data_IF_235889879814
#
_entry.id   IF_235889879814
#
_cell.length_a   1.000
_cell.length_b   1.000
_cell.length_c   1.000
_cell.angle_alpha   90.00
_cell.angle_beta   90.00
_cell.angle_gamma   90.00
#
_symmetry.space_group_name_H-M   'P 1'
#
loop_
_entity.id
_entity.type
_entity.pdbx_description
1 polymer ?
#
# COMPACT_ATOMS: atom_id res chain seq x y z
N UNK A 1 4.45 -22.97 80.20
CA UNK A 1 3.55 -23.37 78.55
C UNK A 1 2.43 -22.18 78.08
N UNK A 2 3.07 -21.44 77.43
CA UNK A 2 2.08 -20.26 76.68
C UNK A 2 1.36 -20.66 74.93
N UNK A 3 0.83 -21.59 74.99
CA UNK A 3 -0.10 -21.46 73.87
C UNK A 3 0.19 -19.84 73.32
N UNK A 4 0.81 -19.65 71.89
CA UNK A 4 0.64 -18.61 70.48
C UNK A 4 -0.34 -18.78 70.04
N UNK A 5 -1.77 -18.27 70.25
CA UNK A 5 -2.94 -18.35 69.52
C UNK A 5 -2.80 -17.31 68.31
N UNK A 6 -2.55 -17.96 66.85
CA UNK A 6 -2.00 -17.46 65.63
C UNK A 6 -3.31 -16.62 65.31
N UNK A 7 -3.46 -15.96 65.16
CA UNK A 7 -4.65 -14.79 64.29
C UNK A 7 -4.32 -14.84 62.95
N UNK A 8 -4.78 -16.05 62.08
CA UNK A 8 -4.72 -15.40 60.56
C UNK A 8 -5.72 -14.71 60.17
N UNK A 9 -5.57 -13.48 59.97
CA UNK A 9 -6.88 -12.28 59.42
C UNK A 9 -6.80 -13.13 57.90
N UNK A 10 -7.89 -13.55 57.77
CA UNK A 10 -8.32 -14.18 56.55
C UNK A 10 -8.79 -12.93 55.63
N UNK A 11 -7.83 -12.25 54.92
CA UNK A 11 -8.06 -11.33 53.66
C UNK A 11 -8.85 -11.75 53.03
N UNK A 12 -10.59 -11.10 53.23
CA UNK A 12 -11.73 -11.57 52.45
C UNK A 12 -11.62 -10.74 51.02
N UNK A 13 -10.66 -10.94 49.60
CA UNK A 13 -10.87 -10.23 48.50
C UNK A 13 -12.35 -10.43 48.26
N UNK A 14 -12.62 -9.14 48.63
CA UNK A 14 -14.11 -8.45 47.72
C UNK A 14 -13.76 -8.16 46.86
N UNK A 15 -14.15 -9.34 45.80
CA UNK A 15 -13.90 -9.45 44.58
C UNK A 15 -15.48 -7.93 44.24
N UNK A 16 -14.85 -6.76 43.96
CA UNK A 16 -15.83 -5.82 43.66
C UNK A 16 -16.67 -5.97 42.38
N UNK A 17 -17.46 -6.68 42.77
CA UNK A 17 -18.34 -6.76 41.70
C UNK A 17 -19.13 -5.19 41.02
N UNK A 18 -18.81 -5.25 39.58
CA UNK A 18 -19.52 -3.87 39.01
C UNK A 18 -20.72 -3.60 39.58
N UNK A 19 -20.91 -2.19 39.78
CA UNK A 19 -22.51 -1.87 40.14
C UNK A 19 -23.61 -2.21 38.75
N UNK A 20 -24.56 -2.57 38.53
CA UNK A 20 -25.10 -2.87 37.33
C UNK A 20 -25.52 -1.86 36.01
N UNK A 21 -25.41 -0.69 37.03
CA UNK A 21 -25.44 0.53 35.98
C UNK A 21 -23.97 0.75 35.20
N UNK A 22 -22.84 0.30 36.02
CA UNK A 22 -21.14 0.77 35.43
C UNK A 22 -21.21 -0.03 34.58
N UNK A 23 -22.08 -1.33 34.88
CA UNK A 23 -21.32 -2.66 33.90
C UNK A 23 -22.27 -2.38 32.51
N UNK A 24 -23.35 -1.76 32.59
CA UNK A 24 -24.11 -1.06 31.37
C UNK A 24 -23.28 0.14 30.83
N UNK A 25 -22.98 0.68 31.73
CA UNK A 25 -21.81 1.95 30.48
C UNK A 25 -20.68 1.68 29.97
N UNK A 26 -20.41 0.58 30.40
CA UNK A 26 -18.67 -0.24 30.12
C UNK A 26 -19.39 -0.72 28.88
N UNK A 27 -20.50 -1.46 28.49
CA UNK A 27 -21.18 -2.20 27.75
C UNK A 27 -20.95 -1.72 26.54
N UNK A 28 -21.70 -0.08 26.87
CA UNK A 28 -22.16 0.44 26.09
C UNK A 28 -21.03 0.88 25.18
N UNK A 29 -20.10 1.64 25.82
CA UNK A 29 -18.85 2.03 25.40
C UNK A 29 -17.76 0.89 24.11
N UNK A 30 -17.59 -0.08 25.09
CA UNK A 30 -17.36 -1.25 24.38
C UNK A 30 -18.22 -1.21 22.81
N UNK A 31 -19.40 -1.52 22.97
CA UNK A 31 -20.26 -1.27 21.86
C UNK A 31 -19.95 -0.22 20.44
N UNK A 32 -19.74 0.99 21.14
CA UNK A 32 -19.37 2.40 20.14
C UNK A 32 -17.58 1.80 19.86
N UNK A 33 -16.90 1.76 21.16
CA UNK A 33 -15.23 1.57 20.44
C UNK A 33 -14.59 0.57 19.55
N UNK A 34 -15.26 -0.54 20.09
CA UNK A 34 -15.16 -1.66 19.00
C UNK A 34 -15.39 -1.60 17.53
N UNK A 35 -16.22 -1.46 17.02
CA UNK A 35 -16.71 -1.23 15.34
C UNK A 35 -16.31 0.33 15.04
N UNK A 36 -15.51 1.02 15.85
CA UNK A 36 -14.90 2.26 15.21
C UNK A 36 -13.33 2.37 14.96
N UNK A 37 -13.09 1.71 16.12
CA UNK A 37 -11.30 1.00 15.85
C UNK A 37 -11.83 0.30 14.75
N UNK A 38 -12.41 -0.87 14.89
CA UNK A 38 -11.98 -1.78 13.74
C UNK A 38 -12.62 -0.91 12.25
N UNK A 39 -13.34 0.24 11.89
CA UNK A 39 -13.28 0.91 10.70
C UNK A 39 -11.61 1.54 10.26
N UNK A 40 -11.04 1.98 11.69
CA UNK A 40 -9.89 2.62 11.18
C UNK A 40 -8.48 1.80 11.20
N UNK A 41 -8.57 0.64 11.60
CA UNK A 41 -7.79 -0.45 11.19
C UNK A 41 -8.20 -0.98 9.56
N UNK A 42 -9.61 -1.61 9.47
CA UNK A 42 -9.70 -1.81 8.41
C UNK A 42 -9.03 -0.33 7.08
N UNK A 43 -8.88 0.80 7.29
CA UNK A 43 -8.66 1.62 6.45
C UNK A 43 -7.20 1.77 6.52
N UNK A 44 -6.47 1.84 7.70
CA UNK A 44 -5.27 1.40 8.00
C UNK A 44 -4.55 0.30 6.93
N UNK A 45 -5.27 -0.51 6.74
CA UNK A 45 -4.89 -1.93 6.06
C UNK A 45 -5.24 -1.31 4.60
N UNK A 46 -5.85 -0.77 4.32
CA UNK A 46 -5.68 -0.18 2.80
C UNK A 46 -4.52 0.16 2.20
N UNK A 47 -3.85 1.11 2.86
CA UNK A 47 -2.44 1.75 2.92
C UNK A 47 -0.97 0.92 2.49
N UNK A 48 -1.60 -0.74 2.87
CA UNK A 48 -0.52 -1.37 2.89
C UNK A 48 -0.01 -2.04 2.02
N UNK A 49 1.15 -1.56 1.04
CA UNK A 49 1.52 -2.00 -0.27
C UNK A 49 1.37 -3.26 -0.51
N UNK A 50 0.99 -3.53 -1.53
CA UNK A 50 1.82 -4.95 -1.96
C UNK A 50 2.95 -5.04 -2.87
N UNK A 51 3.63 -5.75 -2.66
CA UNK A 51 4.93 -5.86 -3.44
C UNK A 51 5.26 -7.31 -4.20
N UNK A 52 5.28 -7.02 -5.24
CA UNK A 52 5.30 -8.26 -6.49
C UNK A 52 7.02 -8.11 -7.24
N UNK A 53 7.38 -9.16 -7.17
CA UNK A 53 8.93 -9.03 -7.98
C UNK A 53 8.76 -10.25 -8.59
N UNK A 54 8.74 -9.78 -9.80
CA UNK A 54 9.15 -10.90 -11.20
C UNK A 54 10.79 -10.54 -11.85
N UNK A 55 11.31 -11.84 -12.61
CA UNK A 55 12.35 -11.83 -12.95
C UNK A 55 12.49 -11.51 -14.09
N UNK A 56 13.31 -11.27 -14.83
CA UNK A 56 12.72 -11.18 -16.79
C UNK A 56 14.61 -11.94 -17.52
N UNK A 57 14.72 -12.87 -17.95
CA UNK A 57 16.03 -13.36 -18.90
C UNK A 57 16.86 -12.16 -19.17
N UNK A 58 17.72 -12.17 -19.67
CA UNK A 58 19.02 -11.59 -20.57
C UNK A 58 18.49 -12.65 -22.07
N UNK A 59 18.44 -11.08 -22.87
CA UNK A 59 18.43 -11.83 -24.33
C UNK A 59 19.73 -10.67 -25.15
N UNK A 60 19.57 -11.01 -26.39
CA UNK A 60 20.29 -10.45 -27.34
C UNK A 60 18.95 -10.07 -28.75
N UNK A 61 19.38 -8.99 -28.90
CA UNK A 61 18.22 -8.01 -30.04
C UNK A 61 19.52 -7.61 -30.73
N UNK A 62 19.02 -7.77 -32.07
CA UNK A 62 19.69 -7.52 -33.48
C UNK A 62 19.16 -6.20 -34.41
N UNK A 63 19.01 -5.40 -34.41
CA UNK A 63 19.40 -4.37 -34.55
C UNK A 63 19.52 -3.51 -35.88
N UNK A 64 18.76 -3.32 -36.94
CA UNK A 64 18.86 -3.04 -37.78
C UNK A 64 19.07 -1.40 -38.56
N UNK A 65 20.15 -0.79 -38.78
CA UNK A 65 20.23 0.47 -39.58
C UNK A 65 20.73 0.49 -40.61
N UNK A 66 20.39 1.32 -41.72
CA UNK A 66 20.52 1.56 -42.97
C UNK A 66 21.21 0.37 -43.61
N UNK A 67 22.43 0.32 -43.58
CA UNK A 67 23.13 -1.41 -44.75
C UNK A 67 23.91 -2.15 -43.01
N UNK A 68 23.94 -1.61 -42.07
CA UNK A 68 24.38 -2.24 -40.92
C UNK A 68 23.54 -2.97 -39.70
N UNK A 69 23.78 -3.78 -39.08
CA UNK A 69 23.22 -4.31 -38.03
C UNK A 69 24.24 -4.43 -36.34
N UNK A 70 22.90 -4.17 -35.61
CA UNK A 70 23.96 -4.21 -34.34
C UNK A 70 23.38 -5.17 -33.94
N UNK A 71 24.25 -5.49 -32.89
CA UNK A 71 23.72 -6.53 -31.32
C UNK A 71 23.11 -5.52 -29.87
N UNK A 72 22.00 -5.91 -29.82
CA UNK A 72 22.27 -5.06 -28.31
C UNK A 72 21.91 -6.38 -26.99
N UNK A 73 22.57 -6.73 -26.53
CA UNK A 73 22.82 -7.25 -25.09
C UNK A 73 21.76 -6.44 -24.42
N UNK A 74 20.68 -7.36 -23.95
CA UNK A 74 19.59 -6.95 -22.55
C UNK A 74 20.13 -7.54 -21.57
N UNK A 75 20.31 -7.58 -20.21
CA UNK A 75 20.92 -8.11 -19.45
C UNK A 75 19.70 -8.78 -18.78
N UNK A 76 19.60 -9.86 -18.15
CA UNK A 76 18.41 -10.55 -16.89
C UNK A 76 18.33 -9.35 -15.58
N UNK A 77 17.15 -9.24 -15.37
CA UNK A 77 16.86 -8.36 -14.62
C UNK A 77 15.63 -8.43 -13.43
N UNK A 78 15.38 -7.67 -12.65
CA UNK A 78 14.29 -7.94 -12.13
C UNK A 78 13.24 -6.81 -11.63
N UNK A 79 12.03 -6.81 -11.73
CA UNK A 79 11.01 -6.06 -11.27
C UNK A 79 10.65 -5.62 -10.05
N UNK A 80 10.50 -4.85 -9.82
CA UNK A 80 9.91 -5.07 -8.32
C UNK A 80 8.38 -3.94 -8.39
N UNK A 81 7.29 -4.22 -8.34
CA UNK A 81 6.51 -3.01 -8.26
C UNK A 81 5.72 -3.25 -6.99
N UNK A 82 5.40 -1.90 -6.98
CA UNK A 82 4.89 -1.24 -5.40
C UNK A 82 3.69 -0.89 -5.83
N UNK A 83 2.21 -1.37 -5.25
CA UNK A 83 1.10 -0.86 -5.26
C UNK A 83 0.12 -1.17 -4.38
N UNK A 84 -0.93 -0.34 -3.85
CA UNK A 84 -2.03 -0.70 -2.69
C UNK A 84 -2.89 -1.53 -2.99
N UNK A 85 -2.97 -2.52 -1.97
CA UNK A 85 -3.74 -3.80 -2.18
C UNK A 85 -5.22 -3.51 -2.47
N UNK A 86 -5.50 -2.16 -2.01
CA UNK A 86 -7.07 -1.87 -2.11
C UNK A 86 -7.35 -0.14 -2.65
N UNK A 87 -7.66 0.28 -3.35
CA UNK A 87 -8.34 1.55 -3.49
C UNK A 87 -9.34 2.02 -3.36
N UNK A 88 -9.71 3.41 -3.47
CA UNK A 88 -11.05 3.81 -2.70
C UNK A 88 -11.38 4.99 -3.69
N UNK A 89 -12.40 5.19 -4.49
CA UNK A 89 -12.89 6.05 -5.42
C UNK A 89 -12.29 7.77 -4.60
N UNK A 90 -11.87 8.49 -5.53
CA UNK A 90 -11.35 9.85 -4.89
C UNK A 90 -10.52 10.08 -4.51
N UNK A 91 -9.56 9.00 -3.84
CA UNK A 91 -8.33 9.07 -3.46
C UNK A 91 -7.18 8.53 -4.42
N UNK A 92 -6.25 9.33 -3.64
CA UNK A 92 -4.87 9.76 -4.48
C UNK A 92 -3.83 8.25 -3.90
N UNK A 93 -3.61 7.57 -4.96
CA UNK A 93 -2.36 6.46 -4.74
C UNK A 93 -1.23 6.40 -5.41
N UNK A 94 0.12 6.12 -4.72
CA UNK A 94 1.43 5.95 -5.38
C UNK A 94 0.96 4.44 -5.89
N UNK A 95 1.74 4.00 -7.21
CA UNK A 95 2.21 2.96 -8.26
C UNK A 95 3.97 2.86 -8.31
N UNK A 96 4.39 2.01 -7.46
CA UNK A 96 6.20 2.44 -7.98
C UNK A 96 6.82 1.04 -8.53
N UNK A 97 7.47 1.26 -10.04
CA UNK A 97 8.54 0.43 -10.02
C UNK A 97 9.85 0.46 -10.36
N UNK A 98 10.54 -0.56 -9.08
CA UNK A 98 11.82 -0.59 -9.39
C UNK A 98 12.81 -1.56 -10.43
N UNK A 99 13.28 -1.27 -10.95
CA UNK A 99 14.06 -1.96 -12.32
C UNK A 99 15.24 -2.17 -11.91
N UNK A 100 16.05 -3.73 -11.87
CA UNK A 100 17.35 -3.80 -11.48
C UNK A 100 17.96 -4.68 -12.97
N UNK A 101 19.11 -4.07 -13.51
CA UNK A 101 19.42 -4.83 -14.09
C UNK A 101 20.39 -5.47 -13.60
N UNK A 102 21.13 -6.88 -13.76
CA UNK A 102 22.02 -7.28 -13.60
C UNK A 102 23.65 -6.10 -14.18
N UNK A 103 23.06 -5.68 -14.98
CA UNK A 103 24.31 -5.01 -15.50
C UNK A 103 23.91 -3.76 -16.74
N UNK A 104 24.34 -2.77 -16.97
CA UNK A 104 23.55 -1.70 -18.11
C UNK A 104 23.39 -2.41 -19.61
N UNK A 105 22.72 -1.94 -20.09
CA UNK A 105 22.34 -2.88 -21.47
C UNK A 105 23.55 -2.36 -22.31
N UNK A 106 24.11 -2.82 -23.44
CA UNK A 106 25.09 -2.95 -24.15
C UNK A 106 25.70 -2.80 -25.59
N UNK A 107 25.62 -2.10 -26.73
CA UNK A 107 25.74 -3.01 -28.04
C UNK A 107 26.98 -4.02 -27.56
N UNK A 108 26.94 -4.76 -28.43
CA UNK A 108 28.30 -6.09 -28.46
C UNK A 108 28.93 -6.29 -29.78
N UNK A 109 28.21 -5.96 -31.31
CA UNK A 109 28.74 -6.00 -31.87
C UNK A 109 27.90 -5.07 -32.81
N UNK A 110 28.26 -4.52 -33.85
CA UNK A 110 28.08 -3.76 -34.95
C UNK A 110 28.81 -4.39 -36.80
N UNK A 111 28.01 -4.35 -37.85
CA UNK A 111 28.57 -4.55 -39.03
C UNK A 111 28.08 -3.36 -39.52
N UNK A 112 29.52 -2.42 -39.39
CA UNK A 112 29.73 -0.78 -39.87
C UNK A 112 29.71 -0.30 -39.05
N UNK A 113 29.63 1.33 -39.20
CA UNK A 113 29.93 2.19 -38.07
C UNK A 113 29.05 2.14 -36.81
N UNK A 114 29.55 2.64 -36.34
CA UNK A 114 28.51 2.74 -34.46
C UNK A 114 27.74 3.59 -35.08
N UNK A 115 26.73 3.20 -34.49
CA UNK A 115 24.99 4.18 -34.53
C UNK A 115 25.47 5.05 -33.34
N UNK A 116 25.14 6.29 -33.43
CA UNK A 116 24.57 6.85 -31.97
C UNK A 116 23.07 7.01 -31.72
N UNK A 117 23.22 5.66 -31.12
CA UNK A 117 21.89 5.12 -30.25
C UNK A 117 21.75 5.85 -28.79
N UNK A 118 20.27 6.32 -28.38
CA UNK A 118 19.81 5.93 -27.03
C UNK A 118 18.55 4.99 -26.98
N UNK A 119 19.67 4.66 -26.03
CA UNK A 119 18.65 3.22 -25.75
C UNK A 119 18.11 3.70 -24.20
N UNK A 120 17.05 3.55 -24.22
CA UNK A 120 16.08 3.90 -22.86
C UNK A 120 15.60 2.78 -22.56
N UNK A 121 15.00 2.64 -21.32
CA UNK A 121 13.88 1.88 -20.51
C UNK A 121 12.84 2.51 -20.56
N UNK A 122 11.55 1.82 -21.14
CA UNK A 122 10.08 2.05 -20.81
C UNK A 122 9.56 1.37 -20.16
N UNK A 123 9.01 2.61 -19.47
CA UNK A 123 8.03 2.16 -18.17
C UNK A 123 6.51 2.63 -18.29
N UNK A 124 5.43 2.05 -18.89
CA UNK A 124 3.89 2.50 -18.62
C UNK A 124 2.73 1.52 -17.95
N UNK A 125 2.02 2.51 -17.44
CA UNK A 125 0.86 1.79 -16.34
C UNK A 125 -0.35 1.72 -17.03
N UNK A 126 -1.80 0.94 -17.30
CA UNK A 126 -2.43 1.56 -17.43
C UNK A 126 -3.76 1.02 -16.20
N UNK A 127 -4.08 1.87 -15.83
CA UNK A 127 -5.25 1.73 -14.95
C UNK A 127 -7.25 1.80 -15.56
N UNK A 128 -8.08 0.77 -15.23
CA UNK A 128 -9.15 0.76 -16.02
C UNK A 128 -9.70 1.45 -14.70
N UNK A 129 -10.70 2.65 -14.96
CA UNK A 129 -11.59 2.86 -14.03
C UNK A 129 -10.98 4.40 -13.24
N UNK A 130 -9.28 4.62 -13.87
CA UNK A 130 -8.79 5.53 -12.81
C UNK A 130 -7.73 6.86 -13.63
N UNK A 131 -7.82 7.78 -13.19
CA UNK A 131 -7.29 8.51 -13.54
C UNK A 131 -5.83 8.49 -13.21
N UNK A 132 -4.65 8.44 -13.95
CA UNK A 132 -3.30 8.03 -13.83
C UNK A 132 -2.36 9.63 -14.30
N UNK A 133 -1.35 9.86 -13.75
CA UNK A 133 -0.53 10.94 -13.47
C UNK A 133 1.07 10.59 -13.47
N UNK A 134 1.51 10.16 -14.65
CA UNK A 134 1.45 10.47 -15.83
C UNK A 134 0.78 9.88 -16.28
N UNK A 135 0.32 10.42 -17.70
CA UNK A 135 -0.40 9.37 -18.43
C UNK A 135 0.04 8.29 -19.42
N UNK A 136 1.31 9.43 -19.74
CA UNK A 136 2.31 8.78 -20.98
C UNK A 136 3.34 8.04 -20.47
N UNK A 137 3.92 7.08 -21.22
CA UNK A 137 4.97 6.13 -20.80
C UNK A 137 6.25 7.17 -20.32
N UNK A 138 6.54 6.72 -19.16
CA UNK A 138 7.93 7.15 -18.68
C UNK A 138 8.87 6.42 -19.22
N UNK A 139 10.56 7.29 -20.29
CA UNK A 139 11.73 6.89 -20.23
C UNK A 139 12.52 7.33 -19.32
N UNK A 140 13.81 6.61 -19.56
CA UNK A 140 14.89 6.50 -18.90
C UNK A 140 15.81 6.58 -19.22
N UNK A 141 16.77 7.04 -19.83
CA UNK A 141 18.29 6.24 -20.05
C UNK A 141 18.95 4.98 -19.77
N UNK A 142 19.07 4.34 -20.55
CA UNK A 142 19.61 3.07 -19.97
C UNK A 142 21.29 2.85 -20.14
N UNK A 143 21.87 3.91 -20.66
CA UNK A 143 23.39 4.05 -21.38
C UNK A 143 23.88 4.22 -19.57
N UNK A 144 25.06 2.96 -19.40
CA UNK A 144 25.54 3.12 -17.76
C UNK A 144 24.74 3.25 -16.63
N UNK A 145 23.69 2.91 -16.84
CA UNK A 145 22.73 2.19 -15.62
C UNK A 145 21.75 1.33 -15.36
N UNK A 146 21.72 0.43 -14.34
CA UNK A 146 21.33 -1.06 -14.02
C UNK A 146 20.05 -0.48 -13.05
N UNK A 147 19.61 0.39 -12.43
CA UNK A 147 18.67 0.69 -11.65
C UNK A 147 17.84 2.19 -11.94
N UNK A 148 16.59 2.01 -12.30
CA UNK A 148 15.32 2.59 -12.15
C UNK A 148 14.39 2.29 -11.36
N UNK A 149 13.75 3.78 -11.06
CA UNK A 149 12.42 3.99 -10.52
C UNK A 149 11.86 4.80 -11.26
N UNK A 150 10.55 4.15 -11.86
CA UNK A 150 9.10 4.84 -12.00
C UNK A 150 8.11 4.76 -10.96
N UNK A 151 7.66 6.30 -11.36
CA UNK A 151 6.31 6.31 -10.22
C UNK A 151 5.06 6.80 -10.83
N UNK A 152 4.14 6.40 -10.56
CA UNK A 152 2.66 7.08 -10.88
C UNK A 152 1.70 7.18 -9.48
N UNK A 153 1.12 8.46 -10.04
CA UNK A 153 -0.18 8.96 -8.91
C UNK A 153 -1.21 8.23 -9.87
N UNK A 154 -2.39 7.58 -9.40
CA UNK A 154 -3.49 7.27 -9.89
C UNK A 154 -4.83 7.56 -8.60
N UNK A 155 -5.94 7.76 -9.42
CA UNK A 155 -6.97 8.10 -8.17
C UNK A 155 -8.48 6.89 -9.61
N UNK A 156 -8.48 6.96 -8.25
CA UNK A 156 -10.30 5.76 -8.74
C UNK A 156 -10.84 6.75 -9.27
N UNK A 157 -11.94 6.58 -10.43
CA UNK A 157 -12.41 7.55 -10.83
C UNK A 157 -14.31 6.90 -10.38
N UNK A 158 -14.31 5.55 -10.99
CA UNK A 158 -15.55 4.99 -10.55
C UNK A 158 -15.41 3.82 -9.55
N UNK A 159 -16.40 3.19 -8.88
CA UNK A 159 -17.01 1.91 -8.20
C UNK A 159 -16.80 0.83 -8.49
N UNK A 160 -15.94 -0.25 -9.11
CA UNK A 160 -15.59 -1.18 -9.51
C UNK A 160 -15.27 -2.32 -8.41
N UNK A 161 -15.60 -3.32 -8.64
CA UNK A 161 -15.10 -4.71 -6.87
C UNK A 161 -13.69 -4.24 -7.24
N UNK A 162 -12.63 -4.80 -8.67
CA UNK A 162 -11.49 -4.95 -8.75
C UNK A 162 -11.17 -3.99 -9.68
N UNK A 163 -9.71 -3.21 -9.48
CA UNK A 163 -9.22 -2.22 -10.79
C UNK A 163 -8.48 -3.14 -11.22
N UNK A 164 -8.67 -3.38 -12.47
CA UNK A 164 -7.79 -4.07 -13.68
C UNK A 164 -6.50 -2.97 -13.80
N UNK A 165 -5.05 -3.28 -13.58
CA UNK A 165 -4.07 -2.23 -13.77
C UNK A 165 -2.98 -3.41 -14.71
N UNK A 166 -2.38 -2.99 -15.70
CA UNK A 166 -1.22 -3.31 -16.26
C UNK A 166 0.00 -3.03 -16.15
N UNK A 167 1.04 -3.12 -16.17
CA UNK A 167 2.23 -2.87 -16.17
C UNK A 167 3.26 -3.18 -17.56
N UNK A 168 3.75 -2.18 -17.72
CA UNK A 168 4.27 -2.75 -19.28
C UNK A 168 5.94 -2.20 -19.11
N UNK A 169 6.55 -3.03 -19.19
CA UNK A 169 8.50 -2.50 -19.27
C UNK A 169 9.42 -3.11 -21.09
N UNK A 170 9.24 -1.83 -21.12
CA UNK A 170 10.11 -2.03 -22.70
C UNK A 170 11.74 -1.30 -22.79
N UNK A 171 11.76 -1.91 -23.81
CA UNK A 171 13.50 -1.36 -24.13
C UNK A 171 13.15 -0.61 -25.80
N UNK A 172 13.62 0.66 -26.07
CA UNK A 172 13.37 1.36 -26.72
C UNK A 172 14.73 1.89 -27.32
N UNK A 173 15.45 1.61 -28.58
CA UNK A 173 16.56 2.21 -29.13
C UNK A 173 15.59 3.05 -30.03
N UNK A 174 16.67 4.56 -29.94
CA UNK A 174 16.04 5.62 -31.40
C UNK A 174 17.76 6.06 -31.53
N UNK A 175 17.50 6.85 -32.49
CA UNK A 175 18.30 7.48 -33.31
C UNK A 175 17.95 9.27 -33.60
N UNK A 176 18.33 10.25 -32.60
CA UNK A 176 17.98 11.32 -33.31
C UNK A 176 16.05 11.68 -32.80
N UNK A 177 15.77 11.05 -31.69
CA UNK A 177 14.68 11.14 -30.85
C UNK A 177 13.13 10.17 -32.18
N UNK A 178 13.98 9.68 -33.18
CA UNK A 178 12.91 9.19 -33.59
C UNK A 178 13.26 7.43 -32.89
N UNK A 179 11.83 6.52 -32.79
CA UNK A 179 12.29 5.24 -32.33
C UNK A 179 12.72 4.23 -33.62
N UNK A 180 13.54 3.65 -33.48
CA UNK A 180 13.66 2.63 -34.54
C UNK A 180 13.61 1.42 -34.13
N UNK A 181 13.69 0.68 -32.96
CA UNK A 181 12.35 -0.34 -32.30
C UNK A 181 12.07 0.15 -30.77
N UNK A 182 11.32 -1.65 -30.70
CA UNK A 182 10.81 -0.99 -29.23
C UNK A 182 10.81 -2.59 -28.94
N UNK A 183 11.16 -3.15 -27.61
CA UNK A 183 10.56 -4.30 -27.29
C UNK A 183 10.43 -4.42 -26.16
N UNK A 184 9.09 -5.46 -26.06
CA UNK A 184 8.44 -5.46 -24.77
C UNK A 184 9.63 -6.78 -23.67
N UNK A 185 9.73 -5.90 -22.79
CA UNK A 185 10.39 -7.23 -21.97
C UNK A 185 9.96 -7.80 -20.82
N UNK A 186 8.54 -7.48 -20.22
CA UNK A 186 7.61 -7.75 -19.29
C UNK A 186 5.95 -7.22 -19.72
N UNK A 187 5.46 -7.82 -19.22
CA UNK A 187 3.55 -7.04 -18.84
C UNK A 187 3.42 -8.08 -17.55
N UNK A 188 2.85 -6.84 -16.64
CA UNK A 188 2.49 -7.26 -15.38
C UNK A 188 1.08 -6.69 -15.21
N UNK A 189 0.04 -7.62 -14.59
CA UNK A 189 -1.53 -7.24 -14.35
C UNK A 189 -0.64 -7.15 -12.69
N UNK A 190 -1.50 -6.21 -11.88
CA UNK A 190 -1.72 -5.82 -10.76
C UNK A 190 -3.00 -5.83 -10.29
N UNK A 191 -4.09 -6.53 -9.96
CA UNK A 191 -5.66 -5.87 -9.53
C UNK A 191 -5.24 -5.19 -8.01
N UNK A 192 -6.37 -4.41 -8.15
CA UNK A 192 -6.58 -3.70 -6.54
C UNK A 192 -7.79 -3.93 -6.35
N UNK A 193 -7.93 -4.84 -5.09
CA UNK A 193 -9.50 -4.22 -4.51
C UNK A 193 -9.89 -2.94 -4.34
N UNK A 194 -11.61 -3.17 -4.18
CA UNK A 194 -12.47 -2.03 -4.19
C UNK A 194 -12.25 -1.81 -2.27
N UNK A 195 -11.77 -0.45 -1.87
CA UNK A 195 -11.80 -0.24 -0.17
C UNK A 195 -13.17 0.25 0.38
N UNK A 196 -14.26 0.34 -0.42
CA UNK A 196 -15.57 0.31 -0.43
C UNK A 196 -15.91 -0.84 0.33
N UNK A 197 -16.57 -0.46 1.58
CA UNK A 197 -17.09 -0.97 2.56
C UNK A 197 -18.66 -1.44 2.28
N UNK A 198 -19.54 -2.32 2.22
CA UNK A 198 -20.64 -2.40 1.89
C UNK A 198 -21.37 -1.77 0.74
N UNK A 199 -20.39 -1.47 -0.41
CA UNK A 199 -20.61 -0.35 -1.53
C UNK A 199 -20.89 1.06 -0.95
N UNK A 200 -20.73 1.82 -0.11
CA UNK A 200 -20.31 3.16 0.22
C UNK A 200 -19.21 3.79 0.17
N UNK A 201 -18.97 4.95 0.05
CA UNK A 201 -17.42 5.33 0.01
C UNK A 201 -16.73 5.26 1.30
N UNK A 202 -15.64 5.18 1.69
CA UNK A 202 -14.66 5.17 2.78
C UNK A 202 -14.63 6.16 3.40
N UNK A 203 -14.68 7.32 3.48
CA UNK A 203 -14.97 9.09 3.89
C UNK A 203 -16.66 8.25 4.90
N UNK A 204 -17.71 7.94 4.20
CA UNK A 204 -18.86 7.87 5.40
C UNK A 204 -18.52 6.78 6.02
N UNK A 205 -17.70 5.83 6.57
CA UNK A 205 -16.87 5.25 7.48
C UNK A 205 -16.35 5.36 8.39
N UNK A 206 -14.97 6.41 7.75
CA UNK A 206 -14.09 6.85 8.82
C UNK A 206 -14.86 8.51 9.53
N UNK A 207 -16.37 8.95 8.90
CA UNK A 207 -17.03 9.80 9.94
C UNK A 207 -17.73 8.95 10.58
N UNK A 208 -18.77 8.49 10.48
CA UNK A 208 -18.98 7.22 11.26
C UNK A 208 -18.40 6.48 12.67
N UNK A 209 -17.12 5.81 12.14
CA UNK A 209 -16.29 5.22 12.72
C UNK A 209 -15.66 6.16 13.83
N UNK A 210 -15.19 7.45 13.41
CA UNK A 210 -14.60 8.87 14.22
C UNK A 210 -16.06 8.80 15.50
N UNK A 211 -17.07 9.63 14.89
CA UNK A 211 -18.39 9.63 15.82
C UNK A 211 -18.51 8.65 16.94
N UNK A 212 -18.37 6.83 16.58
CA UNK A 212 -18.24 6.03 17.36
C UNK A 212 -17.45 6.28 18.63
N UNK A 213 -15.73 6.45 17.95
CA UNK A 213 -14.99 6.17 19.19
C UNK A 213 -15.23 7.46 20.11
N UNK A 214 -15.47 8.76 19.65
CA UNK A 214 -15.95 9.42 20.49
C UNK A 214 -16.90 9.64 21.65
N UNK A 215 -18.03 8.51 21.21
CA UNK A 215 -19.08 8.54 22.11
C UNK A 215 -18.27 7.29 22.84
N UNK A 216 -17.91 6.67 22.57
CA UNK A 216 -17.39 5.19 23.13
C UNK A 216 -16.47 5.86 24.51
N UNK A 217 -15.63 6.85 24.55
CA UNK A 217 -14.41 7.80 24.76
C UNK A 217 -15.14 8.57 25.93
N UNK A 218 -15.97 9.28 25.33
CA UNK A 218 -17.07 9.64 26.28
C UNK A 218 -17.37 9.02 27.52
N UNK A 219 -18.30 7.90 26.98
CA UNK A 219 -18.93 6.78 27.69
C UNK A 219 -18.01 6.69 28.72
N UNK A 220 -16.64 6.17 28.67
CA UNK A 220 -15.89 5.66 29.27
C UNK A 220 -15.47 7.10 30.44
N UNK A 221 -14.96 7.99 30.50
CA UNK A 221 -15.11 9.32 30.84
C UNK A 221 -16.20 9.24 32.17
N UNK A 222 -17.75 9.04 31.93
CA UNK A 222 -18.60 9.52 32.61
C UNK A 222 -18.73 7.77 33.52
N UNK A 223 -18.20 6.77 33.11
CA UNK A 223 -18.28 5.82 33.84
C UNK A 223 -16.79 5.68 34.94
N UNK A 224 -15.61 6.19 34.35
CA UNK A 224 -14.68 6.97 35.72
C UNK A 224 -14.99 8.12 36.72
N UNK A 225 -15.80 8.83 36.04
CA UNK A 225 -16.14 10.20 36.47
C UNK A 225 -17.13 9.30 38.00
N UNK A 226 -18.25 8.79 37.68
CA UNK A 226 -19.09 7.71 38.61
C UNK A 226 -18.31 7.02 39.83
N UNK A 227 -17.32 6.22 38.78
CA UNK A 227 -16.61 5.43 39.73
C UNK A 227 -15.72 6.13 41.51
N UNK A 228 -15.01 7.45 40.25
CA UNK A 228 -14.38 8.21 41.44
C UNK A 228 -15.47 9.15 42.42
N UNK A 229 -16.94 9.40 42.15
CA UNK A 229 -17.66 10.15 42.90
C UNK A 229 -18.72 8.82 43.90
N UNK A 230 -18.48 7.84 43.36
CA UNK A 230 -18.26 6.43 44.69
C UNK A 230 -17.60 6.26 45.63
N UNK A 231 -16.30 6.53 45.51
CA UNK A 231 -15.08 6.09 46.32
C UNK A 231 -15.05 7.35 47.33
N UNK A 232 -15.09 8.79 46.30
CA UNK A 232 -15.39 10.18 47.67
C UNK A 232 -16.47 9.98 48.26
N UNK A 233 -17.31 9.84 48.36
CA UNK A 233 -18.94 9.81 49.07
C UNK A 233 -19.20 8.40 50.48
N UNK A 234 -17.30 8.08 50.43
CA UNK A 234 -17.65 7.03 51.50
C UNK A 234 -16.67 7.53 52.83
N UNK A 235 -16.40 8.86 52.79
CA UNK A 235 -15.77 9.28 54.11
C UNK A 235 -16.72 9.87 54.92
N UNK A 236 -16.75 9.12 56.22
CA UNK A 236 -17.91 9.10 57.15
C UNK A 236 -17.32 10.32 57.91
N UNK A 237 -17.94 11.42 58.09
CA UNK A 237 -17.97 12.57 59.08
C UNK A 237 -17.74 11.90 61.06
#
# INVERSE_FOLDING_TARGET
MKAKTSNQTARSEKRRTLSGASAVLLGLALLFLLPGLAVFIWYGLTYIPAVQTSGFPARELTVSYGTGQCTLEIPDGTLTLRHPVRAAVGSSYKATAEVRLSRAPRISACTGPLPNWNINLEAQTSFVSAGVTPFASIRQPAVNRDTFLFEWTFTPEETVPVYQSRFWLRMIVSEQDQTIERWNMLARDFPMENAALFGQPTVLWLIAGGICVLLGILLLILLIQRQRAARNGHFPA
#
